data_IF_126103566628
#
_entry.id   IF_126103566628
#
_cell.length_a   1.000
_cell.length_b   1.000
_cell.length_c   1.000
_cell.angle_alpha   90.00
_cell.angle_beta   90.00
_cell.angle_gamma   90.00
#
_symmetry.space_group_name_H-M   'P 1'
#
loop_
_entity.id
_entity.type
_entity.pdbx_description
1 polymer ?
#
# COMPACT_ATOMS: atom_id res chain seq x y z
N UNK A 1 -2.26 55.11 23.92
CA UNK A 1 -2.58 54.63 22.69
C UNK A 1 -2.15 54.17 21.63
N UNK A 2 -0.52 54.30 21.26
CA UNK A 2 0.36 53.70 20.67
C UNK A 2 0.89 52.53 20.98
N UNK A 3 0.89 52.40 22.08
CA UNK A 3 1.42 51.10 22.74
C UNK A 3 0.23 49.75 22.88
N UNK A 4 -0.95 50.76 22.84
CA UNK A 4 -1.88 49.06 23.10
C UNK A 4 -1.95 48.48 21.73
N UNK A 5 -1.74 49.81 20.37
CA UNK A 5 -1.89 49.51 19.38
C UNK A 5 -1.07 48.15 18.55
N UNK A 6 0.12 48.75 18.99
CA UNK A 6 1.60 47.65 19.12
C UNK A 6 1.14 45.95 19.50
N UNK A 7 0.29 46.16 20.80
CA UNK A 7 0.08 44.52 21.43
C UNK A 7 -1.17 43.74 20.47
N UNK A 8 -2.17 44.47 20.08
CA UNK A 8 -2.82 43.88 19.29
C UNK A 8 -2.23 43.44 18.10
N UNK A 9 -1.61 43.79 17.12
CA UNK A 9 -0.84 43.77 16.05
C UNK A 9 0.11 42.54 16.62
N UNK A 10 0.45 42.52 17.53
CA UNK A 10 1.27 41.03 17.98
C UNK A 10 0.85 39.56 18.29
N UNK A 11 -0.70 39.96 18.53
CA UNK A 11 -1.52 39.01 19.05
C UNK A 11 -1.97 38.58 17.24
N UNK A 12 -1.93 39.36 16.87
CA UNK A 12 -2.93 39.05 15.95
C UNK A 12 -1.65 38.50 14.46
N UNK A 13 -0.64 39.12 14.64
CA UNK A 13 0.17 38.15 14.22
C UNK A 13 0.81 36.86 14.67
N UNK A 14 0.92 36.72 15.92
CA UNK A 14 0.53 35.11 16.30
C UNK A 14 -0.41 34.23 16.32
N UNK A 15 -1.79 35.01 16.00
CA UNK A 15 -3.28 34.26 15.98
C UNK A 15 -2.68 33.73 14.08
N UNK A 16 -2.57 34.66 13.62
CA UNK A 16 -2.10 34.42 11.70
C UNK A 16 -1.50 33.29 11.81
N UNK A 17 0.17 33.32 12.75
CA UNK A 17 1.12 32.28 12.09
C UNK A 17 0.43 30.68 12.45
N UNK A 18 -0.43 30.73 14.04
CA UNK A 18 -1.10 29.92 14.51
C UNK A 18 -2.25 29.18 13.51
N UNK A 19 -2.65 29.94 12.88
CA UNK A 19 -4.05 29.59 12.01
C UNK A 19 -2.98 28.90 10.65
N UNK A 20 -1.85 29.66 10.47
CA UNK A 20 -1.23 29.37 9.08
C UNK A 20 -0.81 28.18 9.17
N UNK A 21 -0.21 27.95 10.57
CA UNK A 21 0.25 26.60 11.06
C UNK A 21 -0.41 25.41 11.33
N UNK A 22 -1.55 25.76 11.67
CA UNK A 22 -2.99 24.70 11.50
C UNK A 22 -3.16 24.16 10.37
N UNK A 23 -3.76 25.47 9.38
CA UNK A 23 -3.64 24.99 7.96
C UNK A 23 -3.08 24.24 6.86
N UNK A 24 -1.90 24.27 7.39
CA UNK A 24 -0.48 23.37 7.05
C UNK A 24 -0.90 21.92 7.57
N UNK A 25 -1.46 22.08 8.31
CA UNK A 25 -1.25 20.64 9.23
C UNK A 25 -3.30 19.95 9.01
N UNK A 26 -4.05 20.69 8.29
CA UNK A 26 -5.02 19.84 7.67
C UNK A 26 -5.09 18.49 7.26
N UNK A 27 -5.12 17.48 7.77
CA UNK A 27 -4.79 16.06 7.02
C UNK A 27 -5.39 16.20 5.37
N UNK A 28 -4.37 16.25 4.74
CA UNK A 28 -4.64 15.65 2.94
C UNK A 28 -5.32 14.28 3.79
N UNK A 29 -6.83 14.37 2.66
CA UNK A 29 -7.64 13.24 2.38
C UNK A 29 -6.45 11.71 2.12
N UNK A 30 -6.17 11.04 3.43
CA UNK A 30 -5.60 9.85 3.43
C UNK A 30 -5.90 9.01 2.47
N UNK A 31 -5.50 9.04 1.08
CA UNK A 31 -6.11 7.58 -0.18
C UNK A 31 -4.92 6.74 0.25
N UNK A 32 -5.47 6.11 1.80
CA UNK A 32 -4.31 5.04 2.09
C UNK A 32 -5.14 3.91 2.13
N UNK A 33 -3.74 2.66 1.76
CA UNK A 33 -4.56 1.26 2.41
C UNK A 33 -4.05 0.62 3.42
N UNK A 34 -4.84 -0.01 4.34
CA UNK A 34 -4.46 0.26 5.49
C UNK A 34 -3.17 -1.09 5.24
N UNK A 35 -2.02 -1.14 5.80
CA UNK A 35 -1.28 -2.19 5.94
C UNK A 35 -1.29 -3.25 6.49
N UNK A 36 -1.12 -4.46 6.18
CA UNK A 36 -0.72 -5.35 6.52
C UNK A 36 0.59 -5.90 6.82
N UNK A 37 1.19 -6.01 7.79
CA UNK A 37 2.85 -6.21 8.00
C UNK A 37 2.94 -7.62 7.04
N UNK A 38 4.20 -7.65 6.99
CA UNK A 38 4.83 -9.19 5.88
C UNK A 38 6.16 -9.64 6.25
N UNK A 39 6.51 -10.83 6.85
CA UNK A 39 7.56 -11.34 6.74
C UNK A 39 7.91 -12.64 5.86
N UNK A 40 7.47 -12.58 5.13
CA UNK A 40 7.72 -13.17 3.39
C UNK A 40 7.34 -15.02 4.11
N UNK A 41 6.81 -15.43 5.19
CA UNK A 41 6.59 -16.68 5.62
C UNK A 41 5.31 -17.05 5.03
N UNK A 42 4.67 -16.42 4.35
CA UNK A 42 3.26 -17.26 3.88
C UNK A 42 3.37 -17.46 2.52
N UNK A 43 4.14 -18.67 2.50
CA UNK A 43 4.57 -19.64 1.12
C UNK A 43 3.98 -20.95 0.99
N UNK A 44 2.75 -20.93 1.76
CA UNK A 44 1.59 -22.30 1.41
C UNK A 44 0.63 -21.89 2.34
N UNK A 45 -0.66 -22.78 1.54
CA UNK A 45 -1.74 -22.59 2.32
C UNK A 45 -2.14 -22.92 3.81
N UNK A 46 -0.72 -23.18 4.41
CA UNK A 46 -1.18 -23.06 6.05
C UNK A 46 -0.26 -22.10 6.54
N UNK A 47 0.68 -21.81 5.78
CA UNK A 47 0.94 -20.00 6.64
C UNK A 47 0.79 -18.90 5.82
N UNK A 48 -0.33 -19.49 5.09
CA UNK A 48 -0.95 -17.99 4.07
C UNK A 48 -1.19 -16.97 4.81
N UNK A 49 -1.34 -15.62 4.59
CA UNK A 49 -1.31 -13.90 5.05
C UNK A 49 -2.89 -14.32 5.21
N UNK A 50 -4.06 -13.83 6.31
CA UNK A 50 -4.34 -13.79 6.35
C UNK A 50 -5.26 -12.57 6.26
N UNK A 51 -5.96 -11.91 5.18
CA UNK A 51 -5.96 -10.95 5.02
C UNK A 51 -8.09 -10.45 5.81
N UNK A 52 -8.10 -9.56 6.52
CA UNK A 52 -9.62 -8.87 7.38
C UNK A 52 -10.67 -8.22 6.43
N UNK A 53 -11.45 -8.89 6.23
CA UNK A 53 -12.27 -8.39 4.97
C UNK A 53 -12.05 -7.92 3.81
N UNK A 54 -12.23 -8.65 2.86
CA UNK A 54 -11.42 -8.76 1.45
C UNK A 54 -11.93 -7.07 1.05
N UNK A 55 -13.38 -6.77 1.61
CA UNK A 55 -13.63 -5.50 0.99
C UNK A 55 -12.85 -4.25 1.32
N UNK A 56 -12.64 -3.83 2.06
CA UNK A 56 -11.66 -3.18 3.11
C UNK A 56 -10.20 -3.07 2.49
N UNK A 57 -9.70 -1.73 1.72
CA UNK A 57 -8.62 -1.54 1.29
C UNK A 57 -7.36 -1.50 1.94
N UNK A 58 -7.13 -3.25 1.78
CA UNK A 58 -5.53 -3.46 2.41
C UNK A 58 -4.19 -3.46 1.60
N UNK A 59 -2.79 -3.13 1.92
CA UNK A 59 -2.18 -3.47 1.27
C UNK A 59 -0.48 -4.05 1.84
N UNK A 60 -0.27 -4.84 1.22
CA UNK A 60 1.02 -5.74 1.43
C UNK A 60 1.73 -5.41 0.59
N UNK A 61 3.49 -5.08 1.43
CA UNK A 61 4.55 -5.03 0.72
C UNK A 61 5.50 -6.38 0.72
N UNK A 62 5.85 -6.77 -0.37
CA UNK A 62 6.37 -8.09 -0.52
C UNK A 62 7.59 -8.54 -1.28
N UNK A 63 8.27 -9.54 -1.03
CA UNK A 63 9.20 -9.51 -1.90
C UNK A 63 9.81 -10.79 -2.48
N UNK A 64 8.47 -10.95 -3.57
CA UNK A 64 8.89 -12.20 -4.47
C UNK A 64 10.23 -13.13 -4.10
N UNK A 65 10.50 -14.21 -3.85
CA UNK A 65 11.73 -15.00 -4.52
C UNK A 65 11.56 -16.31 -4.99
N UNK A 66 11.89 -17.36 -4.80
CA UNK A 66 11.53 -18.74 -4.78
C UNK A 66 10.54 -19.65 -5.55
N UNK A 67 9.26 -18.96 -3.88
CA UNK A 67 7.92 -19.34 -3.62
C UNK A 67 6.78 -18.58 -3.95
N UNK A 68 5.73 -19.07 -4.63
CA UNK A 68 4.68 -18.23 -4.22
C UNK A 68 4.37 -18.01 -3.28
N UNK A 69 3.74 -16.57 -3.14
CA UNK A 69 3.21 -15.65 -2.01
C UNK A 69 1.68 -16.29 -1.73
N UNK A 70 1.19 -16.67 -0.68
CA UNK A 70 -0.66 -16.98 -0.45
C UNK A 70 -1.09 -16.04 0.57
N UNK A 71 -2.35 -15.80 0.02
CA UNK A 71 -3.10 -14.86 0.92
C UNK A 71 -4.45 -15.69 1.16
N UNK A 72 -5.33 -15.48 2.31
CA UNK A 72 -6.39 -16.47 2.86
C UNK A 72 -7.43 -15.02 2.88
N UNK A 73 -8.55 -15.16 2.89
CA UNK A 73 -9.23 -14.67 2.51
C UNK A 73 -11.18 -14.98 2.77
N UNK A 74 -12.16 -14.61 3.81
CA UNK A 74 -13.42 -14.90 3.69
C UNK A 74 -14.00 -14.05 2.39
N UNK A 75 -14.96 -14.41 1.30
CA UNK A 75 -16.05 -13.61 0.48
C UNK A 75 -17.31 -14.00 1.02
N UNK A 76 -17.84 -13.32 0.56
CA UNK A 76 -19.36 -13.62 0.37
C UNK A 76 -19.94 -13.66 -0.88
N UNK A 77 -21.48 -13.70 -1.37
CA UNK A 77 -21.82 -13.65 -2.80
C UNK A 77 -22.14 -12.39 -2.97
N UNK A 78 -22.17 -11.65 -3.82
CA UNK A 78 -21.89 -9.97 -4.18
C UNK A 78 -20.84 -9.23 -3.86
N UNK A 79 -19.73 -9.63 -2.85
CA UNK A 79 -18.85 -8.96 -2.79
C UNK A 79 -17.75 -8.84 -3.96
N UNK A 80 -17.45 -7.47 -4.44
CA UNK A 80 -16.66 -7.45 -5.46
C UNK A 80 -15.18 -7.51 -5.33
N UNK A 81 -14.75 -8.73 -5.66
CA UNK A 81 -12.94 -8.87 -5.25
C UNK A 81 -12.12 -7.49 -6.58
N UNK A 82 -11.81 -6.92 -5.94
CA UNK A 82 -11.05 -5.97 -6.63
C UNK A 82 -9.47 -5.91 -5.89
N UNK A 83 -8.39 -6.83 -6.52
CA UNK A 83 -7.06 -7.05 -6.02
C UNK A 83 -6.13 -6.53 -7.29
N UNK A 84 -4.68 -5.82 -6.96
CA UNK A 84 -3.52 -5.70 -8.18
C UNK A 84 -2.63 -5.47 -7.38
N UNK A 85 -1.85 -5.93 -8.36
CA UNK A 85 -0.12 -5.78 -7.95
C UNK A 85 0.16 -4.29 -8.50
N UNK A 86 1.48 -3.74 -7.81
CA UNK A 86 2.59 -2.84 -8.56
C UNK A 86 3.19 -2.74 -8.02
N UNK A 87 4.17 -2.48 -8.71
CA UNK A 87 5.75 -2.52 -8.78
C UNK A 87 6.46 -1.14 -8.26
N UNK A 88 7.28 -1.17 -6.92
CA UNK A 88 7.76 0.08 -6.64
C UNK A 88 8.91 0.24 -7.94
N UNK A 89 8.74 1.68 -8.22
CA UNK A 89 9.59 2.33 -9.42
C UNK A 89 11.03 2.12 -8.89
N UNK A 90 11.55 0.90 -9.47
CA UNK A 90 13.03 1.22 -9.52
C UNK A 90 13.77 0.39 -10.30
N UNK A 91 14.31 1.01 -10.98
CA UNK A 91 14.95 0.66 -12.13
C UNK A 91 15.23 -1.12 -12.78
N UNK A 92 15.91 -1.76 -11.52
CA UNK A 92 15.96 -2.85 -11.76
C UNK A 92 14.68 -3.72 -12.02
N UNK A 93 13.65 -3.47 -11.40
CA UNK A 93 12.09 -3.89 -11.15
C UNK A 93 11.20 -3.36 -12.61
N UNK A 94 11.87 -3.14 -13.66
CA UNK A 94 10.61 -2.39 -14.48
C UNK A 94 10.38 -3.41 -15.86
N UNK A 95 10.87 -4.77 -15.61
CA UNK A 95 10.33 -5.78 -16.06
C UNK A 95 10.13 -7.00 -15.24
N UNK A 96 10.32 -6.87 -14.00
CA UNK A 96 9.25 -8.21 -13.01
C UNK A 96 7.95 -7.71 -13.19
N UNK A 97 7.59 -8.78 -13.60
CA UNK A 97 5.74 -9.01 -13.91
C UNK A 97 5.09 -10.34 -13.51
N UNK A 98 5.38 -10.55 -12.36
CA UNK A 98 4.47 -11.54 -11.23
C UNK A 98 3.04 -11.86 -11.47
N UNK A 99 2.66 -12.71 -12.24
CA UNK A 99 1.43 -13.11 -12.10
C UNK A 99 0.84 -12.99 -10.82
N UNK A 100 -0.74 -12.71 -10.65
CA UNK A 100 -1.74 -12.83 -9.83
C UNK A 100 -2.78 -13.70 -9.67
N UNK A 101 -2.70 -14.74 -8.88
CA UNK A 101 -3.41 -16.10 -8.50
C UNK A 101 -5.12 -15.85 -8.06
N UNK A 102 -6.29 -16.28 -8.39
CA UNK A 102 -7.19 -16.31 -7.73
C UNK A 102 -7.44 -17.78 -7.58
N UNK A 103 -7.52 -17.97 -6.51
CA UNK A 103 -7.69 -19.87 -5.83
C UNK A 103 -9.21 -19.71 -5.61
N UNK A 104 -9.90 -20.84 -5.31
CA UNK A 104 -11.41 -20.77 -4.85
C UNK A 104 -12.15 -22.14 -5.31
N UNK A 105 -13.21 -22.54 -4.51
CA UNK A 105 -13.76 -23.91 -4.99
C UNK A 105 -14.14 -23.71 -6.70
N UNK A 106 -13.70 -24.76 -7.17
CA UNK A 106 -13.72 -24.95 -8.79
C UNK A 106 -15.32 -24.57 -9.01
N UNK A 107 -16.35 -25.33 -8.83
CA UNK A 107 -17.88 -24.80 -8.40
C UNK A 107 -18.34 -23.34 -8.50
N UNK A 108 -17.63 -22.76 -8.07
CA UNK A 108 -17.78 -21.21 -6.91
C UNK A 108 -17.54 -20.99 -8.47
N UNK A 109 -16.07 -20.85 -8.46
CA UNK A 109 -15.54 -19.82 -10.03
C UNK A 109 -15.83 -20.20 -11.37
N UNK A 110 -16.50 -21.21 -11.41
CA UNK A 110 -17.35 -21.46 -12.81
C UNK A 110 -18.38 -20.96 -12.84
N UNK A 111 -19.23 -20.43 -11.55
CA UNK A 111 -20.12 -19.13 -11.70
C UNK A 111 -19.57 -17.96 -11.63
N UNK A 112 -18.97 -17.25 -11.98
CA UNK A 112 -18.41 -16.11 -12.25
C UNK A 112 -17.61 -16.08 -13.39
N UNK A 113 -18.47 -14.61 -14.41
CA UNK A 113 -18.87 -14.47 -15.50
C UNK A 113 -17.81 -14.13 -16.10
N UNK A 114 -17.40 -13.11 -15.37
CA UNK A 114 -16.15 -12.07 -15.93
C UNK A 114 -15.10 -13.02 -16.14
N UNK A 115 -14.80 -14.51 -15.11
CA UNK A 115 -13.65 -15.49 -15.37
C UNK A 115 -14.03 -15.92 -16.54
N UNK A 116 -15.39 -16.47 -17.00
CA UNK A 116 -15.67 -17.16 -18.22
C UNK A 116 -15.25 -16.35 -19.71
N UNK A 117 -15.09 -15.12 -19.67
CA UNK A 117 -15.01 -14.10 -20.76
C UNK A 117 -13.19 -14.11 -20.79
N UNK A 118 -12.79 -14.01 -19.93
CA UNK A 118 -11.39 -13.49 -19.94
C UNK A 118 -10.47 -15.15 -19.95
N UNK A 119 -9.42 -14.71 -21.23
CA UNK A 119 -8.96 -15.83 -21.78
C UNK A 119 -7.65 -15.60 -20.72
N UNK A 120 -8.14 -16.13 -19.60
CA UNK A 120 -6.91 -16.79 -18.03
C UNK A 120 -6.54 -17.75 -18.32
N UNK A 121 -5.39 -18.15 -18.31
CA UNK A 121 -4.29 -19.14 -17.87
C UNK A 121 -4.64 -19.89 -16.66
N UNK A 122 -5.06 -20.97 -16.66
CA UNK A 122 -5.36 -22.42 -15.38
C UNK A 122 -4.30 -23.01 -15.06
N UNK A 123 -2.73 -23.12 -15.66
CA UNK A 123 -1.54 -23.78 -15.08
C UNK A 123 -0.99 -23.25 -13.85
N UNK A 124 -1.36 -23.45 -13.07
CA UNK A 124 -0.74 -22.83 -12.00
C UNK A 124 0.07 -24.52 -11.31
N UNK A 125 1.18 -24.50 -10.98
CA UNK A 125 1.90 -25.63 -10.81
C UNK A 125 2.22 -26.04 -9.83
N UNK A 126 1.18 -25.25 -8.44
CA UNK A 126 1.88 -25.39 -7.10
C UNK A 126 0.40 -26.56 -7.16
N UNK A 127 0.57 -26.93 -5.57
CA UNK A 127 -0.37 -27.55 -5.19
C UNK A 127 -2.03 -26.76 -4.67
N UNK A 128 -2.81 -27.38 -5.58
CA UNK A 128 -4.14 -26.69 -5.20
C UNK A 128 -5.14 -27.51 -3.41
N UNK A 129 -5.66 -27.28 -2.92
CA UNK A 129 -6.40 -27.57 -2.45
C UNK A 129 -7.49 -29.10 -3.06
N UNK A 130 -8.36 -29.80 -2.20
CA UNK A 130 -8.92 -31.00 -2.86
C UNK A 130 -10.61 -29.88 -3.41
N UNK A 131 -10.88 -30.02 -4.49
CA UNK A 131 -11.85 -29.09 -5.22
C UNK A 131 -12.02 -27.89 -5.60
N UNK A 132 -10.57 -27.34 -5.36
CA UNK A 132 -10.37 -25.89 -5.70
C UNK A 132 -9.80 -25.90 -6.89
N UNK A 133 -9.81 -24.81 -7.60
CA UNK A 133 -9.43 -24.50 -9.17
C UNK A 133 -8.46 -23.15 -9.05
N UNK A 134 -7.50 -22.92 -10.00
CA UNK A 134 -6.87 -21.40 -10.23
C UNK A 134 -6.57 -20.72 -11.37
N UNK A 135 -7.07 -19.48 -11.15
CA UNK A 135 -7.23 -18.66 -12.30
C UNK A 135 -5.98 -17.50 -12.33
N UNK A 136 -5.48 -17.62 -13.24
CA UNK A 136 -3.89 -17.16 -13.28
C UNK A 136 -4.09 -16.23 -14.18
N UNK A 137 -3.52 -14.53 -13.72
CA UNK A 137 -3.89 -13.43 -14.37
C UNK A 137 -2.09 -13.06 -14.74
N UNK A 138 -1.85 -12.96 -15.86
CA UNK A 138 -0.20 -12.54 -16.39
C UNK A 138 -0.34 -11.47 -16.72
N UNK A 139 0.34 -10.48 -16.73
CA UNK A 139 0.36 -8.92 -17.46
C UNK A 139 0.85 -8.91 -19.08
N UNK A 140 -0.01 -8.86 -19.20
CA UNK A 140 0.28 -8.92 -20.82
C UNK A 140 0.50 -7.82 -21.41
N UNK A 141 0.55 -6.15 -20.98
CA UNK A 141 0.89 -4.75 -21.31
C UNK A 141 1.99 -4.42 -21.80
N UNK A 142 2.39 -3.45 -21.87
CA UNK A 142 3.37 -3.04 -22.12
C UNK A 142 4.47 -2.49 -21.32
N UNK A 143 5.70 -3.27 -21.63
CA UNK A 143 6.95 -2.57 -20.53
C UNK A 143 7.96 -1.40 -20.63
N UNK A 144 7.89 -0.18 -20.13
CA UNK A 144 7.65 -0.18 -18.92
C UNK A 144 6.13 0.40 -19.05
N UNK A 145 5.38 -0.47 -17.94
CA UNK A 145 4.02 -0.26 -18.10
C UNK A 145 3.14 1.47 -17.51
N UNK A 146 2.28 1.71 -17.27
CA UNK A 146 1.81 2.59 -17.00
C UNK A 146 1.99 3.16 -15.28
N UNK A 147 2.46 4.31 -15.08
CA UNK A 147 3.13 4.56 -13.74
C UNK A 147 1.53 4.88 -13.09
N UNK A 148 1.58 4.83 -11.54
CA UNK A 148 0.75 5.05 -10.58
C UNK A 148 1.50 6.36 -9.24
N UNK A 149 0.58 7.38 -9.31
CA UNK A 149 1.69 8.07 -7.61
C UNK A 149 0.32 7.43 -6.67
N UNK A 150 1.08 6.95 -6.05
CA UNK A 150 0.33 6.72 -4.42
C UNK A 150 0.52 7.96 -3.52
N UNK A 151 -0.72 9.54 -3.38
CA UNK A 151 -0.37 10.33 -2.67
C UNK A 151 0.02 10.14 -1.21
N UNK A 152 -0.10 9.08 -0.44
CA UNK A 152 -0.39 9.03 0.82
C UNK A 152 1.49 8.48 1.19
N UNK A 153 1.75 7.71 0.94
CA UNK A 153 2.81 7.08 0.61
C UNK A 153 4.18 8.42 -0.37
N UNK A 154 3.42 8.90 -1.41
CA UNK A 154 3.92 9.34 -2.06
C UNK A 154 5.01 8.87 -2.96
N UNK A 155 4.63 7.57 -3.31
CA UNK A 155 5.92 6.64 -4.27
C UNK A 155 4.84 6.38 -5.29
N UNK A 156 6.00 6.48 -6.75
CA UNK A 156 5.58 5.99 -8.15
C UNK A 156 5.75 4.53 -7.97
N UNK A 157 4.84 4.09 -8.58
CA UNK A 157 4.70 2.25 -8.76
C UNK A 157 4.45 2.29 -10.41
N UNK A 158 4.54 1.47 -10.93
CA UNK A 158 4.13 0.44 -12.23
C UNK A 158 3.18 -0.44 -11.94
N UNK A 159 1.69 -0.27 -12.26
CA UNK A 159 0.65 -1.00 -12.48
C UNK A 159 1.06 -2.28 -13.85
N UNK A 160 0.88 -3.38 -12.63
CA UNK A 160 0.55 -4.81 -13.17
C UNK A 160 -0.41 -4.75 -13.08
N UNK A 161 -1.10 -6.65 -12.84
CA UNK A 161 -2.27 -7.13 -13.09
C UNK A 161 -3.08 -6.56 -12.06
N UNK A 162 -4.32 -6.84 -12.32
CA UNK A 162 -5.32 -6.41 -11.60
C UNK A 162 -6.54 -7.58 -11.90
N UNK A 163 -7.43 -7.99 -10.97
CA UNK A 163 -8.69 -8.78 -10.65
C UNK A 163 -9.77 -7.90 -10.74
N UNK A 164 -10.59 -7.84 -11.04
CA UNK A 164 -11.71 -7.13 -10.58
C UNK A 164 -12.97 -7.97 -10.90
N UNK A 165 -13.42 -8.72 -10.22
CA UNK A 165 -14.69 -9.59 -10.44
C UNK A 165 -15.86 -9.29 -9.26
N UNK A 166 -16.67 -9.90 -9.09
CA UNK A 166 -17.87 -10.17 -8.32
C UNK A 166 -17.59 -11.72 -7.79
N UNK A 167 -17.66 -11.95 -6.66
CA UNK A 167 -18.06 -13.28 -5.64
C UNK A 167 -19.28 -13.87 -5.90
N UNK A 168 -19.03 -14.98 -6.50
CA UNK A 168 -20.76 -15.41 -6.71
C UNK A 168 -21.05 -16.42 -5.60
N UNK A 169 -20.47 -16.84 -4.81
CA UNK A 169 -20.94 -17.61 -3.13
C UNK A 169 -19.71 -17.37 -2.66
N UNK A 170 -20.63 -17.83 -0.92
CA UNK A 170 -19.31 -17.50 0.05
C UNK A 170 -19.28 -18.84 0.21
N UNK A 171 -17.15 -18.39 0.71
CA UNK A 171 -16.62 -19.34 0.43
C UNK A 171 -14.93 -18.23 0.84
N UNK A 172 -13.83 -19.69 1.72
CA UNK A 172 -12.89 -19.37 1.60
C UNK A 172 -12.40 -18.74 0.37
N UNK A 173 -11.85 -17.83 0.10
CA UNK A 173 -10.67 -17.91 -1.22
C UNK A 173 -9.26 -17.84 -0.73
N UNK A 174 -8.63 -17.43 -1.38
CA UNK A 174 -6.67 -17.37 -1.78
C UNK A 174 -6.66 -16.67 -3.07
N UNK A 175 -5.62 -15.72 -2.91
CA UNK A 175 -4.56 -14.90 -3.81
C UNK A 175 -3.58 -15.91 -3.25
N UNK A 176 -2.93 -15.95 -4.54
CA UNK A 176 -1.05 -16.45 -4.59
C UNK A 176 -0.33 -15.20 -5.83
N UNK A 177 0.81 -15.08 -5.59
CA UNK A 177 1.42 -14.43 -6.45
C UNK A 177 2.72 -14.91 -6.58
N UNK A 178 3.19 -15.35 -7.56
CA UNK A 178 4.19 -16.14 -8.04
C UNK A 178 4.95 -15.53 -9.67
N UNK A 179 6.34 -16.05 -10.15
CA UNK A 179 6.99 -15.18 -11.03
C UNK A 179 7.07 -16.61 -11.68
N UNK A 180 6.48 -16.81 -13.13
CA UNK A 180 6.70 -17.64 -14.32
C UNK A 180 8.11 -18.18 -14.62
N UNK A 181 8.87 -17.28 -14.74
CA UNK A 181 9.93 -17.36 -14.83
C UNK A 181 11.23 -17.52 -13.71
N UNK A 182 10.53 -17.05 -12.57
CA UNK A 182 11.74 -17.27 -11.38
C UNK A 182 12.09 -16.47 -10.65
N UNK A 183 11.49 -15.55 -11.57
CA UNK A 183 12.47 -13.84 -11.23
C UNK A 183 11.89 -13.59 -9.89
N UNK A 184 12.58 -12.43 -9.04
CA UNK A 184 12.49 -12.49 -7.52
C UNK A 184 12.24 -10.63 -7.74
N UNK A 185 11.59 -9.97 -6.85
CA UNK A 185 11.36 -8.91 -7.14
C UNK A 185 10.04 -8.01 -5.81
N UNK A 186 10.48 -6.76 -5.77
CA UNK A 186 9.40 -6.62 -4.51
C UNK A 186 8.01 -5.97 -5.39
N UNK A 187 7.29 -6.10 -4.79
CA UNK A 187 5.97 -5.86 -5.19
C UNK A 187 4.69 -5.41 -3.96
N UNK A 188 4.13 -4.46 -4.52
CA UNK A 188 2.76 -4.49 -3.16
C UNK A 188 1.62 -4.65 -4.19
N UNK A 189 1.06 -5.96 -3.17
CA UNK A 189 -0.12 -6.28 -3.17
C UNK A 189 -1.20 -5.58 -2.51
N UNK A 190 -2.40 -4.91 -3.95
CA UNK A 190 -3.26 -4.27 -3.41
C UNK A 190 -4.82 -5.19 -2.89
N UNK A 191 -5.76 -5.39 -1.93
CA UNK A 191 -7.05 -5.75 -2.16
C UNK A 191 -7.78 -5.28 -1.48
N UNK A 192 -9.27 -5.09 -2.18
CA UNK A 192 -10.23 -3.98 -1.45
C UNK A 192 -10.21 -2.59 -1.83
N UNK A 193 -11.55 -1.82 -1.93
CA UNK A 193 -12.00 -0.35 -2.71
C UNK A 193 -12.64 0.41 -1.50
N UNK A 194 -12.62 -0.12 -0.13
CA UNK A 194 -13.22 0.60 0.55
C UNK A 194 -12.31 0.87 1.50
N UNK A 195 -11.82 2.46 1.60
CA UNK A 195 -10.96 2.89 2.86
C UNK A 195 -12.11 3.09 3.95
N UNK A 196 -11.28 2.48 4.99
CA UNK A 196 -12.59 2.55 6.35
C UNK A 196 -11.57 2.97 7.75
N UNK A 197 -11.01 4.32 7.86
CA UNK A 197 -10.24 4.56 9.36
C UNK A 197 -10.86 4.84 9.89
N UNK A 198 -10.12 4.53 11.26
CA UNK A 198 -10.57 4.87 12.62
C UNK A 198 -9.49 5.92 13.01
N UNK A 199 -10.07 6.97 13.66
CA UNK A 199 -9.69 7.84 14.93
C UNK A 199 -8.01 7.12 15.28
N UNK A 200 -7.99 6.15 15.82
CA UNK A 200 -7.16 5.72 16.74
C UNK A 200 -5.81 5.16 14.95
N UNK A 201 -6.76 4.50 13.76
CA UNK A 201 -5.27 4.54 12.89
C UNK A 201 -4.72 5.71 12.50
N UNK A 202 -5.03 6.57 12.97
CA UNK A 202 -3.91 7.93 12.45
C UNK A 202 -2.77 8.33 13.24
N UNK A 203 -2.88 7.33 14.27
CA UNK A 203 -1.82 7.25 15.16
C UNK A 203 -0.99 5.71 15.29
N UNK A 204 -1.93 5.19 15.10
CA UNK A 204 -0.84 3.64 14.99
C UNK A 204 -0.57 3.01 13.56
N UNK A 205 -1.56 3.12 12.55
CA UNK A 205 -1.47 2.42 11.34
C UNK A 205 -1.03 3.27 10.10
N UNK A 206 -1.18 4.71 10.12
CA UNK A 206 -0.76 5.17 9.21
C UNK A 206 0.58 6.07 9.03
N UNK A 207 1.10 6.32 10.44
CA UNK A 207 2.51 6.69 10.34
C UNK A 207 3.26 5.47 10.24
N UNK A 208 2.99 4.08 10.71
CA UNK A 208 3.43 2.64 10.43
C UNK A 208 3.61 3.03 8.99
N UNK A 209 2.15 2.48 7.87
CA UNK A 209 2.08 2.61 6.70
C UNK A 209 3.15 3.52 5.96
N UNK A 210 3.14 4.74 5.99
CA UNK A 210 4.07 5.58 5.63
C UNK A 210 5.20 5.25 5.89
N UNK A 211 5.90 5.34 6.90
CA UNK A 211 7.22 4.72 7.17
C UNK A 211 7.84 3.98 6.34
N UNK A 212 7.12 2.25 6.11
CA UNK A 212 7.32 1.08 6.01
C UNK A 212 7.22 1.10 4.32
N UNK A 213 6.27 2.31 3.49
CA UNK A 213 6.40 2.55 2.29
C UNK A 213 7.41 2.74 1.81
N UNK A 214 7.54 4.37 2.28
CA UNK A 214 9.15 4.91 1.95
C UNK A 214 10.42 3.67 2.09
N UNK A 215 10.86 2.93 3.33
CA UNK A 215 11.86 1.88 3.37
C UNK A 215 11.95 0.62 2.25
N UNK A 216 10.26 0.13 2.09
CA UNK A 216 10.04 -0.58 0.98
C UNK A 216 10.22 0.00 -0.50
N UNK A 217 10.12 1.12 -1.20
CA UNK A 217 10.10 1.60 -2.19
C UNK A 217 11.67 2.47 -2.10
N UNK A 218 12.77 2.10 -1.25
CA UNK A 218 14.13 3.17 -1.05
C UNK A 218 13.77 4.58 -1.08
N UNK A 219 12.85 4.83 -1.47
CA UNK A 219 12.66 6.41 -1.23
C UNK A 219 12.90 7.14 0.06
N UNK A 220 14.30 7.27 0.60
CA UNK A 220 14.74 7.97 2.07
C UNK A 220 14.89 9.68 1.80
N UNK A 221 14.28 10.36 0.77
CA UNK A 221 14.42 11.89 0.57
C UNK A 221 14.02 12.43 1.17
N UNK A 222 12.35 12.08 1.57
CA UNK A 222 12.01 12.45 2.62
C UNK A 222 12.16 12.83 4.28
N UNK A 223 12.76 11.54 4.51
CA UNK A 223 13.36 11.10 5.85
C UNK A 223 14.52 12.10 6.24
N UNK A 224 15.78 12.13 4.85
CA UNK A 224 16.69 13.13 4.76
C UNK A 224 16.45 14.40 4.96
N UNK A 225 15.64 15.08 4.23
CA UNK A 225 14.88 16.37 4.19
C UNK A 225 14.20 16.34 6.13
N UNK A 226 13.56 15.93 6.65
CA UNK A 226 13.30 15.77 7.76
C UNK A 226 13.96 15.89 8.84
N UNK A 227 15.34 14.92 8.78
CA UNK A 227 16.39 15.07 9.80
C UNK A 227 17.09 16.30 9.74
N UNK A 228 16.79 16.48 8.83
CA UNK A 228 17.88 18.34 8.08
C UNK A 228 17.32 19.55 8.89
N UNK A 229 15.85 19.61 8.54
CA UNK A 229 15.04 20.18 9.33
C UNK A 229 15.17 20.18 10.61
N UNK A 230 15.08 19.15 11.37
CA UNK A 230 14.88 18.80 12.60
C UNK A 230 16.72 19.63 13.39
N UNK A 231 17.31 18.85 12.48
CA UNK A 231 18.51 19.18 12.89
C UNK A 231 19.17 21.01 12.86
N UNK A 232 18.57 21.59 11.63
CA UNK A 232 18.37 22.99 12.04
C UNK A 232 18.08 23.76 12.52
N UNK A 233 16.65 23.08 13.24
CA UNK A 233 16.05 23.62 14.38
C UNK A 233 17.03 23.95 15.56
N UNK A 234 17.67 22.73 15.74
CA UNK A 234 18.20 22.43 16.99
C UNK A 234 19.65 23.40 16.83
N UNK A 235 20.11 23.21 15.98
CA UNK A 235 21.46 24.17 15.84
C UNK A 235 20.81 26.08 15.81
N UNK A 236 19.86 26.28 15.36
CA UNK A 236 19.58 27.44 15.41
C UNK A 236 18.98 28.12 16.90
N UNK A 237 18.10 26.88 17.73
CA UNK A 237 18.13 27.09 19.09
C UNK A 237 19.49 26.91 19.70
N UNK A 238 20.33 26.27 19.63
CA UNK A 238 21.32 26.13 20.40
C UNK A 238 22.38 27.99 20.11
N UNK A 239 22.42 28.03 18.49
CA UNK A 239 22.63 29.58 18.41
C UNK A 239 22.39 30.83 19.12
N UNK A 240 20.80 30.68 19.18
CA UNK A 240 20.37 31.54 19.51
C UNK A 240 20.67 31.41 21.09
N UNK A 241 20.70 30.42 22.04
CA UNK A 241 21.18 30.40 23.29
C UNK A 241 22.36 30.75 23.15
N UNK A 242 23.41 30.77 22.65
CA UNK A 242 24.69 30.64 22.82
C UNK A 242 25.00 32.40 22.48
N UNK A 243 24.34 33.00 21.91
CA UNK A 243 24.38 34.75 21.44
C UNK A 243 23.91 35.05 22.66
N UNK A 244 22.98 34.56 23.21
CA UNK A 244 22.50 35.39 24.57
C UNK A 244 23.50 35.31 25.75
N UNK A 245 24.15 34.27 25.99
CA UNK A 245 24.77 34.13 27.21
C UNK A 245 26.15 35.21 26.98
N UNK A 246 26.46 35.53 25.70
CA UNK A 246 27.88 35.76 24.95
C UNK A 246 27.42 37.55 25.45
N UNK A 247 26.52 37.81 25.85
CA UNK A 247 25.57 38.93 25.84
C UNK A 247 26.02 39.27 27.07
#
# INVERSE_FOLDING_TARGET
>A
MRQMVKFGDKIVQKIVFIVFFCLLMIPASAFGHKLIPTDGTNVNYDSALEIPNPVISWAMYEELQDKPLFYKFEAKKGDRLYSSIVIPKLEPLEDFTPSLVLIGPATFLELVDELRVLDTDKNFDYYLPEGYDAYVFDYDGPIPSKEFYEPFGQITYWERQEIDLEIEAPSTYYLAVFDKTGSTGKLALAIGYVEDFSGNDFVTVLPNAWLESRYFSEDFTPLVIFIGIISGIFLLIGFLIYRKIKQ
#
